data_IF_393308044722
#
_entry.id   IF_393308044722
#
_cell.length_a   1.000
_cell.length_b   1.000
_cell.length_c   1.000
_cell.angle_alpha   90.00
_cell.angle_beta   90.00
_cell.angle_gamma   90.00
#
_symmetry.space_group_name_H-M   'P 1'
#
loop_
_entity.id
_entity.type
_entity.pdbx_description
1 polymer ?
#
# COMPACT_ATOMS: atom_id res chain seq x y z
N UNK A 1 21.52 -12.81 -21.42
CA UNK A 1 20.56 -12.91 -19.95
C UNK A 1 19.47 -13.66 -20.81
N UNK A 2 18.34 -14.63 -19.84
CA UNK A 2 17.80 -15.27 -20.08
C UNK A 2 16.48 -14.68 -21.26
N UNK A 3 15.94 -15.88 -22.18
CA UNK A 3 14.85 -15.24 -22.85
C UNK A 3 13.56 -14.72 -21.94
N UNK A 4 13.49 -15.50 -21.47
CA UNK A 4 12.23 -15.09 -20.15
C UNK A 4 12.92 -14.45 -18.67
N UNK A 5 12.74 -13.34 -18.58
CA UNK A 5 12.65 -12.96 -17.48
C UNK A 5 11.63 -13.15 -15.92
N UNK A 6 12.11 -13.09 -14.86
CA UNK A 6 11.41 -13.45 -13.63
C UNK A 6 10.88 -12.50 -12.85
N UNK A 7 9.97 -12.00 -12.40
CA UNK A 7 9.53 -10.68 -11.32
C UNK A 7 8.58 -11.16 -10.49
N UNK A 8 7.66 -10.34 -9.64
CA UNK A 8 6.74 -10.39 -8.90
C UNK A 8 5.68 -9.28 -9.11
N UNK A 9 4.52 -9.30 -8.44
CA UNK A 9 3.54 -8.63 -9.11
C UNK A 9 3.41 -7.54 -8.06
N UNK A 10 4.39 -7.72 -6.67
CA UNK A 10 4.48 -6.22 -5.85
C UNK A 10 4.55 -6.76 -4.75
N UNK A 11 3.28 -6.39 -3.93
CA UNK A 11 3.43 -6.92 -2.34
C UNK A 11 3.93 -7.63 -2.02
N UNK A 12 5.07 -8.22 -0.84
CA UNK A 12 4.98 -8.41 -0.34
C UNK A 12 4.70 -8.68 1.56
N UNK A 13 4.35 -10.02 2.21
CA UNK A 13 4.13 -10.25 3.67
C UNK A 13 4.85 -8.88 4.49
N UNK A 14 4.26 -8.26 5.30
CA UNK A 14 4.59 -7.33 5.88
C UNK A 14 5.22 -8.42 7.33
N UNK A 15 6.87 -7.71 7.86
CA UNK A 15 7.19 -8.72 8.80
C UNK A 15 6.94 -8.53 10.11
N UNK A 16 6.42 -9.13 11.31
CA UNK A 16 6.00 -8.96 12.02
C UNK A 16 6.14 -7.91 12.94
N UNK A 17 8.10 -7.36 13.27
CA UNK A 17 8.34 -7.06 13.62
C UNK A 17 8.30 -5.32 13.43
N UNK A 18 8.07 -5.21 11.79
CA UNK A 18 7.97 -3.60 11.75
C UNK A 18 6.47 -3.42 11.62
N UNK A 19 5.20 -4.08 12.12
CA UNK A 19 4.38 -3.93 12.50
C UNK A 19 4.11 -3.79 14.40
N UNK A 20 5.14 -4.78 15.08
CA UNK A 20 4.97 -4.43 16.40
C UNK A 20 6.00 -3.18 16.92
N UNK A 21 7.10 -2.63 15.86
CA UNK A 21 7.51 -1.74 15.95
C UNK A 21 8.11 -0.55 15.41
N UNK A 22 7.27 0.07 14.45
CA UNK A 22 7.19 0.87 13.29
C UNK A 22 8.19 2.10 13.53
N UNK A 23 9.25 2.07 12.73
CA UNK A 23 10.01 3.26 12.68
C UNK A 23 10.39 3.77 11.15
N UNK A 24 11.28 4.84 10.37
CA UNK A 24 11.89 4.78 9.22
C UNK A 24 12.60 3.86 8.87
N UNK A 25 13.55 3.27 10.00
CA UNK A 25 14.46 2.46 9.81
C UNK A 25 14.25 1.11 9.93
N UNK A 26 13.05 0.65 10.33
CA UNK A 26 12.35 -0.81 10.64
C UNK A 26 11.96 -1.21 8.90
N UNK A 27 11.21 0.49 8.17
CA UNK A 27 10.82 -0.03 7.44
C UNK A 27 11.97 -0.55 6.41
N UNK A 28 12.92 0.70 5.87
CA UNK A 28 14.26 0.76 5.13
C UNK A 28 14.78 -0.80 5.41
N UNK A 29 14.72 -1.21 7.05
CA UNK A 29 15.34 -2.96 6.84
C UNK A 29 14.41 -3.63 6.30
N UNK A 30 13.29 -3.37 6.52
CA UNK A 30 12.08 -4.59 6.08
C UNK A 30 11.96 -4.54 4.73
N UNK A 31 12.00 -3.18 3.92
CA UNK A 31 12.16 -3.41 2.63
C UNK A 31 13.89 -3.98 1.89
N UNK A 32 14.65 -3.72 2.37
CA UNK A 32 15.96 -4.23 2.23
C UNK A 32 16.19 -6.06 2.15
N UNK A 33 14.96 -6.18 3.20
CA UNK A 33 14.91 -7.64 3.20
C UNK A 33 13.94 -8.37 2.53
N UNK A 34 13.09 -7.85 1.99
CA UNK A 34 12.14 -8.26 0.82
C UNK A 34 13.19 -8.06 -0.64
N UNK A 35 13.62 -7.36 -0.65
CA UNK A 35 14.73 -7.23 -2.15
C UNK A 35 15.88 -8.16 -2.02
N UNK A 36 16.49 -8.12 -0.83
CA UNK A 36 17.14 -9.22 -0.74
C UNK A 36 17.23 -11.00 -0.98
N UNK A 37 15.78 -11.21 -0.04
CA UNK A 37 15.00 -12.50 -0.17
C UNK A 37 14.60 -12.84 -2.02
N UNK A 38 14.35 -11.70 -2.82
CA UNK A 38 13.90 -11.76 -4.23
C UNK A 38 15.59 -12.01 -5.03
N UNK A 39 16.59 -11.36 -4.82
CA UNK A 39 17.78 -11.69 -5.14
C UNK A 39 18.34 -12.85 -4.87
N UNK A 40 18.22 -13.24 -3.68
CA UNK A 40 18.41 -14.67 -3.11
C UNK A 40 18.07 -15.57 -4.10
N UNK A 41 16.87 -15.56 -4.43
CA UNK A 41 15.56 -16.34 -5.31
C UNK A 41 15.88 -16.37 -6.57
N UNK A 42 16.70 -15.66 -7.05
CA UNK A 42 17.43 -15.49 -8.32
C UNK A 42 15.89 -14.41 -9.32
N UNK A 43 15.54 -13.59 -8.66
CA UNK A 43 14.35 -12.82 -9.65
C UNK A 43 15.19 -11.79 -10.54
N UNK A 44 14.66 -11.85 -11.67
CA UNK A 44 15.42 -10.81 -12.39
C UNK A 44 15.26 -9.40 -12.55
N UNK A 45 13.66 -9.09 -12.10
CA UNK A 45 13.22 -8.03 -11.73
C UNK A 45 12.42 -7.81 -10.49
N UNK A 46 13.39 -7.46 -9.12
CA UNK A 46 12.71 -6.99 -8.12
C UNK A 46 11.91 -5.91 -7.86
N UNK A 47 11.32 -6.27 -6.75
CA UNK A 47 9.93 -5.09 -6.10
C UNK A 47 10.78 -4.80 -4.55
N UNK A 48 9.51 -3.60 -4.44
CA UNK A 48 10.10 -3.19 -2.74
C UNK A 48 9.09 -3.78 -1.86
N UNK A 49 8.14 -4.27 -2.37
CA UNK A 49 7.01 -5.28 -1.45
C UNK A 49 6.18 -4.44 -1.04
N UNK A 50 6.20 -3.37 -1.41
CA UNK A 50 4.66 -2.33 -1.12
C UNK A 50 4.65 -1.76 0.41
N UNK A 51 5.95 -2.17 0.86
CA UNK A 51 5.65 -1.94 2.64
C UNK A 51 5.67 -0.24 3.02
N UNK A 52 6.25 0.69 1.97
CA UNK A 52 5.47 2.20 2.55
C UNK A 52 3.83 2.41 2.20
N UNK A 53 3.26 1.33 1.96
CA UNK A 53 1.84 1.86 1.82
C UNK A 53 1.70 0.93 2.59
N UNK A 54 1.67 -0.27 3.52
CA UNK A 54 0.95 -0.46 4.61
C UNK A 54 0.84 0.55 5.69
N UNK A 55 -0.81 0.06 6.03
CA UNK A 55 -1.44 0.61 7.02
C UNK A 55 -1.74 -0.29 8.24
N UNK A 56 -1.05 -0.29 9.62
CA UNK A 56 -1.55 -1.30 10.89
C UNK A 56 -2.62 -0.67 10.56
N UNK A 57 -3.52 0.27 10.92
CA UNK A 57 -4.82 0.66 11.37
C UNK A 57 -5.77 0.07 10.30
N UNK A 58 -5.37 -0.32 8.97
CA UNK A 58 -6.17 -0.42 7.77
C UNK A 58 -5.50 -1.67 7.08
N UNK A 59 -5.40 -3.27 7.42
CA UNK A 59 -4.53 -4.29 7.05
C UNK A 59 -5.49 -4.09 5.79
N UNK A 60 -6.87 -4.20 5.55
CA UNK A 60 -7.79 -4.61 4.39
C UNK A 60 -6.98 -3.85 3.08
N UNK A 61 -6.55 -5.00 2.17
CA UNK A 61 -5.66 -4.81 0.92
C UNK A 61 -4.55 -3.83 1.13
N UNK A 62 -3.98 -4.13 2.49
CA UNK A 62 -2.72 -3.51 2.72
C UNK A 62 -2.72 -2.01 2.38
N UNK A 63 -3.69 -1.47 2.75
CA UNK A 63 -3.89 0.35 2.62
C UNK A 63 -3.24 0.59 0.75
N UNK A 64 -3.49 -0.45 0.04
CA UNK A 64 -3.01 0.03 -1.45
C UNK A 64 -3.90 1.32 -2.07
N UNK A 65 -5.17 1.57 -1.87
CA UNK A 65 -6.15 2.17 -2.26
C UNK A 65 -5.76 3.69 -1.58
N UNK A 66 -5.83 3.57 0.11
CA UNK A 66 -5.88 4.75 1.29
C UNK A 66 -4.92 5.57 0.84
N UNK A 67 -3.77 4.75 0.46
CA UNK A 67 -2.64 5.40 0.25
C UNK A 67 -2.14 6.49 -0.80
N UNK A 68 -3.13 6.55 -1.95
CA UNK A 68 -3.35 6.78 -2.92
C UNK A 68 -4.45 8.31 -2.60
N UNK A 69 -5.64 7.37 -2.40
CA UNK A 69 -7.21 8.27 -2.20
C UNK A 69 -7.12 9.29 -0.66
N UNK A 70 -6.57 8.85 0.09
CA UNK A 70 -6.65 9.61 1.80
C UNK A 70 -5.74 10.88 1.46
N UNK A 71 -4.71 11.52 0.94
CA UNK A 71 -4.48 12.41 0.61
C UNK A 71 -5.06 13.76 -0.52
N UNK A 72 -5.86 12.90 -1.14
CA UNK A 72 -6.56 14.12 -2.62
C UNK A 72 -7.59 14.58 -1.88
N UNK A 73 -7.79 15.81 -2.48
CA UNK A 73 -8.51 16.76 -2.56
C UNK A 73 -9.87 16.12 -2.54
N UNK A 74 -10.99 16.26 -1.60
CA UNK A 74 -12.40 15.63 -2.39
C UNK A 74 -12.57 14.83 -2.29
N UNK A 75 -11.73 13.89 -1.09
CA UNK A 75 -11.94 12.10 -0.74
C UNK A 75 -11.47 12.54 0.71
N UNK A 76 -13.09 12.06 1.46
CA UNK A 76 -13.21 12.07 2.60
C UNK A 76 -12.98 10.33 3.04
N UNK A 77 -12.53 10.31 4.56
CA UNK A 77 -12.23 9.17 5.04
C UNK A 77 -13.23 9.04 5.98
N UNK A 78 -13.95 10.19 6.20
CA UNK A 78 -15.17 10.08 7.45
C UNK A 78 -16.11 9.27 6.76
N UNK A 79 -16.82 8.12 7.60
CA UNK A 79 -18.02 7.67 7.35
C UNK A 79 -19.26 7.50 8.38
N UNK A 80 -20.03 7.80 7.93
CA UNK A 80 -21.30 7.53 8.59
C UNK A 80 -21.37 6.04 8.56
N UNK A 81 -22.57 5.45 10.35
CA UNK A 81 -22.49 4.40 10.29
C UNK A 81 -23.77 3.45 8.98
N UNK A 82 -24.63 4.21 8.34
CA UNK A 82 -25.44 4.24 7.33
C UNK A 82 -24.75 4.06 6.08
N UNK A 83 -23.68 4.57 5.91
CA UNK A 83 -22.78 4.66 4.80
C UNK A 83 -22.13 3.27 4.95
N UNK A 84 -21.64 2.79 6.21
CA UNK A 84 -20.75 1.65 6.40
C UNK A 84 -21.79 0.47 5.92
N UNK A 85 -23.05 0.67 6.42
CA UNK A 85 -23.99 -0.48 6.14
C UNK A 85 -24.07 -0.51 4.87
N UNK A 86 -24.70 0.45 4.21
CA UNK A 86 -24.75 0.51 2.95
C UNK A 86 -23.92 -0.07 1.91
N UNK A 87 -22.53 0.22 2.15
CA UNK A 87 -21.57 -0.28 1.64
C UNK A 87 -21.01 -2.18 1.78
N UNK A 88 -21.56 -2.45 2.69
CA UNK A 88 -21.41 -4.00 3.37
C UNK A 88 -22.43 -4.67 2.21
N UNK A 89 -23.75 -3.92 2.23
CA UNK A 89 -24.54 -4.71 1.31
C UNK A 89 -24.33 -5.08 -0.18
N UNK A 90 -23.33 -4.37 -0.38
CA UNK A 90 -23.12 -4.38 -1.95
C UNK A 90 -22.56 -5.92 -2.15
N UNK A 91 -22.61 -6.16 -3.14
CA UNK A 91 -22.05 -7.88 -3.85
C UNK A 91 -20.62 -7.96 -3.95
N UNK A 92 -20.21 -6.73 -4.72
CA UNK A 92 -19.25 -5.85 -5.59
C UNK A 92 -18.35 -6.11 -4.34
N UNK A 93 -18.23 -5.69 -3.08
CA UNK A 93 -17.60 -5.24 -2.57
C UNK A 93 -17.17 -6.19 -1.20
N UNK A 94 -17.01 -7.77 -1.19
CA UNK A 94 -17.11 -8.52 -0.13
C UNK A 94 -15.58 -8.58 0.45
N UNK A 95 -14.59 -7.93 -0.84
CA UNK A 95 -13.52 -8.50 -0.14
C UNK A 95 -12.74 -7.03 0.91
N UNK A 96 -13.42 -6.39 1.04
CA UNK A 96 -13.32 -5.61 2.00
C UNK A 96 -14.68 -4.24 2.81
N UNK A 97 -14.27 -4.34 4.50
CA UNK A 97 -15.50 -4.23 4.70
C UNK A 97 -15.67 -2.30 5.59
N UNK A 98 -14.77 -1.83 4.62
CA UNK A 98 -14.62 -0.41 4.68
C UNK A 98 -14.57 0.36 3.86
N UNK A 99 -15.36 1.55 2.66
CA UNK A 99 -14.57 1.85 1.61
C UNK A 99 -13.28 2.89 1.84
N UNK A 100 -12.65 2.55 0.69
CA UNK A 100 -11.26 3.07 0.35
C UNK A 100 -11.52 5.08 0.82
N UNK A 101 -12.81 5.59 0.56
CA UNK A 101 -12.81 7.27 0.63
C UNK A 101 -14.05 6.96 -0.29
N UNK A 102 -14.91 8.37 0.37
CA UNK A 102 -16.06 8.75 -0.34
C UNK A 102 -15.73 10.08 -1.27
N UNK A 103 -15.99 10.00 -2.45
CA UNK A 103 -15.68 11.76 -2.93
C UNK A 103 -16.46 12.42 -2.18
N UNK A 104 -16.55 13.60 -2.05
CA UNK A 104 -17.46 14.48 -1.50
C UNK A 104 -17.78 15.92 -2.41
N UNK A 105 -16.72 16.09 -3.13
CA UNK A 105 -16.36 17.33 -4.08
C UNK A 105 -15.61 17.11 -4.97
N UNK A 106 -15.14 18.17 -5.90
CA UNK A 106 -14.37 18.11 -6.81
C UNK A 106 -13.13 17.91 -6.75
N UNK A 107 -12.08 16.80 -7.51
CA UNK A 107 -11.08 15.73 -7.27
C UNK A 107 -9.84 16.58 -7.33
N UNK A 108 -9.08 16.94 -6.38
CA UNK A 108 -7.56 17.52 -6.76
C UNK A 108 -6.25 16.39 -6.26
N UNK A 109 -5.18 17.14 -6.42
CA UNK A 109 -4.07 16.17 -6.18
C UNK A 109 -3.88 16.17 -3.97
N UNK A 110 -4.61 17.28 -3.64
CA UNK A 110 -4.07 17.64 -2.25
C UNK A 110 -2.56 17.12 -1.56
N UNK A 111 -2.34 16.42 -0.93
CA UNK A 111 -0.97 16.01 -0.54
C UNK A 111 -0.43 14.75 -0.76
N UNK A 112 -0.59 14.41 -2.08
CA UNK A 112 -0.10 13.07 -2.44
C UNK A 112 0.48 12.89 -3.19
N UNK A 113 2.49 12.76 -2.72
CA UNK A 113 3.36 12.93 -3.22
C UNK A 113 4.04 11.62 -3.49
N UNK A 114 3.82 11.41 -4.91
CA UNK A 114 4.52 10.36 -5.52
C UNK A 114 6.11 10.27 -5.99
N UNK A 115 6.40 11.69 -6.19
CA UNK A 115 7.68 11.93 -6.21
C UNK A 115 8.68 11.28 -4.98
N UNK A 116 8.53 11.84 -3.69
CA UNK A 116 8.89 11.60 -2.66
C UNK A 116 9.08 9.82 -2.57
N UNK A 117 7.66 9.35 -3.13
CA UNK A 117 7.87 7.83 -2.29
C UNK A 117 8.37 7.06 -3.29
N UNK A 118 9.10 7.26 -4.77
CA UNK A 118 10.03 7.31 -5.96
C UNK A 118 11.20 7.35 -5.61
N UNK A 119 11.62 8.16 -4.81
CA UNK A 119 13.22 8.83 -4.41
C UNK A 119 13.34 7.92 -3.34
N UNK A 120 12.84 7.39 -2.23
CA UNK A 120 12.88 6.60 -1.07
C UNK A 120 13.02 4.89 -1.71
N UNK A 121 12.29 4.77 -2.65
CA UNK A 121 12.61 3.17 -3.35
C UNK A 121 13.86 3.27 -3.88
N UNK A 122 14.41 4.53 -4.93
CA UNK A 122 15.70 4.59 -5.47
C UNK A 122 16.89 4.18 -4.35
N UNK A 123 16.65 4.99 -3.13
CA UNK A 123 17.78 5.02 -2.44
C UNK A 123 17.94 4.04 -1.32
N UNK A 124 17.35 2.74 -1.20
CA UNK A 124 17.59 1.76 -1.27
C UNK A 124 18.15 0.80 -1.68
#
# INVERSE_FOLDING_TARGET
>A
MPRIRTTVVGSYPVPDWLVSSPSEQALIDATRVVIGIQEQAGVDLVCDGELYRFDVDHPETNGMIEYFVRPMDGVTQRFSFDELIAYRSKSGMKFRTRPPGTVIGPLGHGSLDLPLACSRAKAL
#
